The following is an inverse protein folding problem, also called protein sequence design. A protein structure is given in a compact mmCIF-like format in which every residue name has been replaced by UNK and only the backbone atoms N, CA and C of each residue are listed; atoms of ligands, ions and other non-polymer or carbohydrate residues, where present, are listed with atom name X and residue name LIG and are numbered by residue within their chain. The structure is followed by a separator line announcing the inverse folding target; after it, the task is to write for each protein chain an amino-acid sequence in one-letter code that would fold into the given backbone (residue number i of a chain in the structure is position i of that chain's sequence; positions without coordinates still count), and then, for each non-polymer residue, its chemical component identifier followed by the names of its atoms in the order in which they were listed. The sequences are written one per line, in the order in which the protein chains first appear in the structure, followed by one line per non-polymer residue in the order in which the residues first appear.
data_IF_398434710928
#
_entry.id   IF_398434710928
#
_cell.length_a   1.000
_cell.length_b   1.000
_cell.length_c   1.000
_cell.angle_alpha   90.00
_cell.angle_beta   90.00
_cell.angle_gamma   90.00
#
_symmetry.space_group_name_H-M   'P 1'
#
loop_
_entity.id
_entity.type
_entity.pdbx_description
1 polymer ?
#
# COMPACT_ATOMS: atom_id res chain seq x y z
N UNK A 1 10.92 -15.99 6.46
CA UNK A 1 10.16 -15.41 7.06
C UNK A 1 8.95 -14.87 6.18
N UNK A 2 7.85 -15.08 5.98
CA UNK A 2 6.58 -14.41 5.03
C UNK A 2 6.22 -13.05 5.31
N UNK A 3 6.79 -12.08 4.04
CA UNK A 3 6.80 -10.85 3.48
C UNK A 3 5.42 -10.43 3.96
N UNK A 4 4.76 -9.37 4.38
CA UNK A 4 3.60 -8.76 4.59
C UNK A 4 3.31 -8.77 2.92
N UNK A 5 1.93 -8.98 2.63
CA UNK A 5 1.13 -8.62 1.34
C UNK A 5 1.06 -7.66 0.69
N UNK A 6 0.74 -7.06 -0.26
CA UNK A 6 0.31 -6.19 -0.73
C UNK A 6 -1.08 -5.55 -1.60
N UNK A 7 -1.88 -5.15 -1.01
CA UNK A 7 -3.32 -5.21 -1.58
C UNK A 7 -3.75 -4.23 -2.21
N UNK A 8 -4.14 -4.34 -3.46
CA UNK A 8 -4.51 -3.57 -4.51
C UNK A 8 -6.05 -3.76 -5.35
N UNK A 9 -6.16 -2.31 -5.90
CA UNK A 9 -7.79 -2.22 -6.18
C UNK A 9 -8.02 -3.59 -7.53
N UNK A 10 -6.87 -3.29 -8.43
CA UNK A 10 -6.74 -4.19 -9.53
C UNK A 10 -5.43 -4.47 -9.63
N UNK A 11 -5.35 -5.27 -11.07
CA UNK A 11 -3.93 -6.19 -11.30
C UNK A 11 -3.29 -5.44 -11.66
N UNK A 12 -2.07 -4.95 -10.69
CA UNK A 12 -1.07 -3.81 -10.52
C UNK A 12 0.13 -4.36 -11.44
N UNK A 13 0.30 -5.76 -11.97
CA UNK A 13 1.40 -7.12 -12.22
C UNK A 13 2.43 -6.00 -13.28
N UNK A 14 1.95 -5.45 -13.71
CA UNK A 14 2.57 -4.76 -14.99
C UNK A 14 3.17 -3.40 -14.51
N UNK A 15 3.14 -2.51 -13.56
CA UNK A 15 3.18 -1.56 -12.93
C UNK A 15 4.28 -1.16 -11.90
N UNK A 16 4.06 -2.44 -10.73
CA UNK A 16 4.64 -2.83 -9.58
C UNK A 16 5.24 -4.14 -9.92
N UNK A 17 6.70 -3.90 -9.61
CA UNK A 17 7.80 -4.88 -9.63
C UNK A 17 8.29 -4.76 -8.23
N UNK A 18 7.31 -5.67 -7.63
CA UNK A 18 7.51 -5.84 -6.26
C UNK A 18 7.87 -7.55 -5.91
N UNK A 19 8.63 -8.01 -4.84
CA UNK A 19 8.63 -8.98 -4.83
C UNK A 19 8.14 -9.81 -3.54
N UNK A 20 6.44 -9.01 -3.52
CA UNK A 20 5.60 -9.14 -2.50
C UNK A 20 4.34 -9.87 -3.00
N UNK A 21 3.67 -10.81 -2.42
CA UNK A 21 2.50 -11.51 -2.90
C UNK A 21 1.32 -10.38 -2.73
N UNK A 22 0.99 -9.67 -4.18
CA UNK A 22 -0.50 -8.65 -4.07
C UNK A 22 -1.54 -9.44 -3.81
N UNK A 23 -2.36 -8.81 -3.58
CA UNK A 23 -4.08 -9.24 -3.17
C UNK A 23 -4.82 -8.27 -3.39
N UNK A 24 -5.95 -8.76 -4.03
CA UNK A 24 -6.97 -7.41 -4.26
C UNK A 24 -7.93 -6.93 -2.78
N UNK A 25 -7.84 -6.17 -2.53
CA UNK A 25 -8.63 -5.53 -1.46
C UNK A 25 -9.76 -5.73 -1.03
N UNK A 26 -10.42 -6.81 -2.22
CA UNK A 26 -11.90 -7.10 -1.71
C UNK A 26 -12.36 -8.23 -0.99
N UNK A 27 -10.81 -9.31 -1.54
CA UNK A 27 -10.81 -10.90 -1.01
C UNK A 27 -9.58 -10.76 0.42
N UNK A 28 -9.32 -9.86 0.65
CA UNK A 28 -8.63 -9.42 2.27
C UNK A 28 -9.21 -8.87 3.60
N UNK A 29 -9.03 -9.37 4.61
CA UNK A 29 -8.93 -8.79 5.62
C UNK A 29 -8.05 -7.67 6.41
N UNK A 30 -7.11 -7.26 5.19
CA UNK A 30 -6.03 -6.29 5.64
C UNK A 30 -4.93 -6.80 7.07
N UNK A 31 -5.44 -7.91 7.53
CA UNK A 31 -4.19 -8.44 8.76
C UNK A 31 -2.84 -8.51 8.47
N UNK A 32 -2.61 -9.45 7.30
CA UNK A 32 -1.25 -9.95 6.82
C UNK A 32 -0.55 -8.68 5.36
N UNK A 33 -1.34 -7.54 5.39
CA UNK A 33 -1.25 -6.61 4.92
C UNK A 33 -0.08 -5.47 5.20
N UNK A 34 0.84 -4.86 4.70
CA UNK A 34 1.52 -4.06 4.80
C UNK A 34 1.47 -2.82 4.35
N UNK A 35 0.94 -3.01 2.75
CA UNK A 35 0.84 -1.28 1.96
C UNK A 35 -0.38 -1.79 1.40
N UNK A 36 -1.48 -0.27 1.29
CA UNK A 36 -2.39 -0.70 0.14
C UNK A 36 -2.24 0.13 -1.04
N UNK A 37 -2.75 -0.37 -2.02
CA UNK A 37 -2.66 0.51 -3.16
C UNK A 37 -4.10 0.58 -3.80
N UNK A 38 -5.23 1.82 -3.99
CA UNK A 38 -6.23 1.84 -4.51
C UNK A 38 -6.25 2.89 -5.41
N UNK A 39 -7.19 2.60 -6.36
CA UNK A 39 -7.39 3.45 -7.43
C UNK A 39 -8.73 4.62 -7.43
N UNK A 40 -8.13 5.52 -8.57
CA UNK A 40 -9.11 6.86 -7.81
C UNK A 40 -10.30 6.46 -8.12
N UNK A 41 -10.93 5.33 -8.67
CA UNK A 41 -12.26 5.35 -9.33
C UNK A 41 -12.48 4.38 -8.35
N UNK A 42 -12.20 3.65 -7.31
CA UNK A 42 -11.97 2.92 -6.67
C UNK A 42 -12.47 3.89 -4.72
N UNK A 43 -11.91 4.91 -4.71
CA UNK A 43 -11.64 6.15 -3.92
C UNK A 43 -13.33 6.57 -4.11
N UNK A 44 -13.99 6.84 -5.30
CA UNK A 44 -15.31 7.50 -5.91
C UNK A 44 -16.06 6.71 -5.15
N UNK A 45 -15.98 5.49 -5.67
CA UNK A 45 -16.76 4.35 -4.96
C UNK A 45 -17.22 4.02 -3.39
N UNK A 46 -16.81 4.55 -2.56
CA UNK A 46 -16.05 4.99 -1.77
C UNK A 46 -15.33 3.90 -0.57
N UNK A 47 -14.28 2.88 -1.49
CA UNK A 47 -13.80 1.80 -1.40
C UNK A 47 -12.88 2.47 -0.06
N UNK A 48 -12.31 4.14 -0.28
CA UNK A 48 -11.49 4.51 0.61
C UNK A 48 -12.10 4.37 1.84
N UNK A 49 -13.16 4.56 2.42
CA UNK A 49 -13.84 4.32 3.51
C UNK A 49 -13.97 2.97 4.29
N UNK A 50 -14.11 2.42 3.51
CA UNK A 50 -13.81 0.84 3.91
C UNK A 50 -12.91 0.25 4.50
N UNK A 51 -11.87 0.71 3.66
CA UNK A 51 -10.08 0.12 4.04
C UNK A 51 -10.25 0.92 5.43
N UNK A 52 -10.43 2.52 5.29
CA UNK A 52 -9.89 2.95 6.25
C UNK A 52 -10.59 2.59 7.95
N UNK A 53 -11.81 1.62 7.63
CA UNK A 53 -12.92 1.12 9.20
C UNK A 53 -12.07 -0.20 9.09
N UNK A 54 -11.59 -1.00 8.27
CA UNK A 54 -11.06 -2.10 8.60
C UNK A 54 -9.13 -2.28 8.46
N UNK A 55 -8.66 -1.24 8.39
CA UNK A 55 -6.99 -0.90 7.92
C UNK A 55 -6.99 -1.18 9.42
N UNK A 56 -5.18 -1.42 9.83
CA UNK A 56 -4.28 -1.14 10.85
C UNK A 56 -3.94 -0.26 10.84
N UNK A 57 -4.15 0.88 9.90
CA UNK A 57 -3.18 1.81 9.95
C UNK A 57 -1.67 2.00 8.58
N UNK A 58 -2.43 1.18 8.34
CA UNK A 58 -1.53 0.72 6.93
C UNK A 58 -1.10 1.92 6.21
N UNK A 59 -0.16 2.12 5.42
CA UNK A 59 0.14 3.34 4.23
C UNK A 59 -1.04 2.79 3.47
N UNK A 60 -1.41 4.11 2.69
CA UNK A 60 -2.51 3.79 1.59
C UNK A 60 -1.91 4.90 0.82
N UNK A 61 -2.07 4.03 -0.32
CA UNK A 61 -1.19 4.99 -1.85
C UNK A 61 -2.36 4.98 -2.96
N UNK A 62 -2.56 6.30 -3.30
CA UNK A 62 -3.26 6.45 -4.58
C UNK A 62 -2.97 6.24 -5.79
N UNK A 63 -3.50 5.14 -6.63
CA UNK A 63 -2.81 5.14 -8.31
C UNK A 63 -3.62 6.33 -9.10
N UNK A 64 -2.98 7.28 -9.95
CA UNK A 64 -3.77 7.91 -11.03
C UNK A 64 -3.14 7.87 -12.66
N UNK A 65 -4.54 7.81 -13.33
CA UNK A 65 -3.93 7.70 -14.41
C UNK A 65 -3.97 8.98 -15.22
N UNK A 66 -3.61 9.48 -16.50
CA UNK A 66 -3.26 10.16 -17.28
C UNK A 66 -4.47 11.25 -17.23
N UNK A 67 -4.45 12.46 -16.44
CA UNK A 67 -5.68 13.25 -16.69
C UNK A 67 -6.55 13.14 -15.23
N UNK A 68 -6.62 12.53 -14.78
CA UNK A 68 -6.72 11.90 -13.32
C UNK A 68 -6.33 13.06 -12.28
N UNK A 69 -6.99 13.91 -11.29
CA UNK A 69 -6.64 14.58 -10.27
C UNK A 69 -7.45 14.02 -8.87
N UNK A 70 -6.30 13.87 -7.89
CA UNK A 70 -6.71 13.47 -6.25
C UNK A 70 -7.33 14.87 -5.68
N UNK A 71 -8.58 15.05 -5.71
CA UNK A 71 -9.18 15.50 -4.92
C UNK A 71 -8.91 15.95 -3.34
N UNK A 72 -8.54 17.56 -3.22
CA UNK A 72 -7.89 17.58 -2.07
C UNK A 72 -8.56 17.34 -1.11
N UNK A 73 -9.76 16.74 -0.52
CA UNK A 73 -10.56 16.11 0.65
C UNK A 73 -9.97 15.04 0.88
N UNK A 74 -9.08 14.02 -0.01
CA UNK A 74 -8.84 12.49 -0.02
C UNK A 74 -7.33 12.53 0.03
N UNK A 75 -6.59 13.74 -0.31
CA UNK A 75 -5.06 13.86 -0.26
C UNK A 75 -4.34 13.48 1.50
N UNK A 76 -5.25 14.07 2.09
CA UNK A 76 -4.50 13.98 3.62
C UNK A 76 -5.09 12.54 4.02
N UNK A 77 -5.60 12.09 3.11
CA UNK A 77 -5.81 10.23 3.99
C UNK A 77 -4.95 9.47 3.02
N UNK A 78 -4.71 9.72 2.66
CA UNK A 78 -3.42 9.27 1.50
C UNK A 78 -1.81 9.11 2.39
N UNK A 79 -0.78 8.36 1.52
CA UNK A 79 0.41 8.15 2.43
C UNK A 79 1.12 8.94 1.02
N UNK A 80 0.49 8.20 0.17
CA UNK A 80 1.15 8.83 -1.33
C UNK A 80 0.50 8.55 -2.85
N UNK A 81 0.77 8.85 -3.59
CA UNK A 81 -0.03 9.13 -4.83
C UNK A 81 1.14 8.45 -5.74
N UNK A 82 0.84 7.59 -7.07
CA UNK A 82 1.86 6.97 -7.86
C UNK A 82 0.78 7.21 -9.25
N UNK A 83 1.71 7.87 -9.83
CA UNK A 83 1.41 8.18 -11.56
C UNK A 83 1.89 6.98 -11.93
N UNK A 84 0.49 6.18 -12.74
CA UNK A 84 1.15 5.16 -13.76
C UNK A 84 1.56 5.78 -15.25
N UNK A 85 1.75 6.78 -15.52
CA UNK A 85 2.51 7.67 -17.22
C UNK A 85 3.85 7.63 -16.66
N UNK A 86 4.05 7.80 -15.59
CA UNK A 86 5.74 8.14 -15.39
C UNK A 86 6.24 6.83 -15.41
N UNK A 87 7.39 6.17 -16.02
CA UNK A 87 8.18 5.23 -16.22
C UNK A 87 8.81 5.46 -15.46
N UNK A 88 8.79 5.41 -14.13
CA UNK A 88 9.51 5.18 -12.91
C UNK A 88 9.32 4.56 -12.01
N UNK A 89 9.10 3.46 -12.40
CA UNK A 89 8.42 1.99 -11.47
C UNK A 89 9.31 1.83 -10.67
N UNK A 90 10.75 1.81 -10.91
CA UNK A 90 11.73 1.54 -9.79
C UNK A 90 11.50 2.92 -8.35
N UNK A 91 11.41 3.94 -8.72
CA UNK A 91 10.77 4.83 -7.50
C UNK A 91 10.12 4.56 -6.66
N UNK A 92 9.14 3.84 -7.68
CA UNK A 92 7.64 3.53 -6.98
C UNK A 92 7.64 2.48 -6.21
N UNK A 93 8.46 1.39 -6.24
CA UNK A 93 8.63 0.31 -6.02
C UNK A 93 9.43 0.35 -4.79
N UNK A 94 10.39 1.07 -4.51
CA UNK A 94 11.26 1.78 -3.61
C UNK A 94 10.40 2.20 -2.53
N UNK A 95 9.87 3.23 -2.83
CA UNK A 95 8.79 3.95 -2.64
C UNK A 95 7.47 2.99 -1.15
N UNK A 96 7.18 2.10 -2.01
CA UNK A 96 6.11 1.30 -1.37
C UNK A 96 7.13 -0.05 -0.87
N UNK A 97 8.17 -0.43 -0.70
CA UNK A 97 8.85 -1.51 0.07
C UNK A 97 9.51 -0.73 1.28
N UNK A 98 9.73 0.78 1.03
CA UNK A 98 10.07 1.34 2.07
C UNK A 98 9.18 1.52 3.20
N UNK A 99 7.84 2.15 2.68
CA UNK A 99 6.35 2.43 3.59
C UNK A 99 5.87 1.00 4.07
N UNK A 100 6.09 -0.35 3.27
CA UNK A 100 6.15 -1.58 3.97
C UNK A 100 6.45 -2.18 5.13
N UNK A 101 8.40 -1.88 4.89
CA UNK A 101 9.50 -1.99 5.91
C UNK A 101 9.06 -1.24 6.72
N UNK A 102 8.68 0.11 7.06
CA UNK A 102 8.53 1.01 8.19
C UNK A 102 6.94 0.41 8.98
N UNK A 103 6.12 0.08 8.24
CA UNK A 103 5.10 -0.55 8.94
C UNK A 103 5.41 -1.90 10.05
N UNK A 104 6.06 -2.97 9.43
CA UNK A 104 6.33 -3.93 9.58
C UNK A 104 7.18 -3.69 11.06
N UNK A 105 7.92 -2.89 10.77
CA UNK A 105 9.15 -2.95 11.98
C UNK A 105 8.03 -1.43 13.25
N UNK A 106 6.85 -1.04 12.70
CA UNK A 106 6.37 -0.32 14.18
C UNK A 106 5.58 -1.50 14.44
N UNK A 107 4.71 -3.09 14.15
CA UNK A 107 4.15 -3.35 13.89
C UNK A 107 4.51 -4.49 15.43
N UNK A 108 6.54 -4.61 15.29
CA UNK A 108 7.22 -4.95 16.32
C UNK A 108 7.09 -4.48 17.05
N UNK A 109 7.04 -4.80 18.43
CA UNK A 109 6.99 -4.08 19.82
C UNK A 109 8.72 -4.29 20.13
N UNK A 110 9.30 -3.29 20.95
CA UNK A 110 10.64 -3.03 21.11
C UNK A 110 11.27 -4.08 21.27
N UNK A 111 10.89 -5.31 21.98
CA UNK A 111 11.47 -6.22 22.46
C UNK A 111 11.99 -7.31 21.62
N UNK A 112 10.99 -7.65 20.52
CA UNK A 112 10.86 -8.38 18.97
C UNK A 112 11.83 -8.13 18.40
N UNK A 113 12.04 -6.59 18.18
CA UNK A 113 13.12 -6.31 16.87
C UNK A 113 14.87 -7.16 17.79
N UNK A 114 14.69 -7.21 19.00
CA UNK A 114 16.42 -7.20 19.64
C UNK A 114 16.58 -8.75 19.56
N UNK A 115 15.53 -9.76 19.70
CA UNK A 115 15.56 -11.04 19.59
C UNK A 115 15.78 -11.85 18.09
N UNK A 116 15.34 -11.05 17.17
CA UNK A 116 15.84 -10.72 15.29
C UNK A 116 17.32 -10.32 15.15
N UNK A 117 18.01 -9.64 15.88
CA UNK A 117 19.56 -9.53 15.94
C UNK A 117 20.27 -10.06 16.40
N UNK A 118 19.74 -11.72 17.29
CA UNK A 118 20.54 -12.64 17.85
C UNK A 118 21.27 -13.88 17.09
N UNK A 119 20.94 -13.66 15.68
CA UNK A 119 20.83 -14.90 14.66
C UNK A 119 21.77 -14.66 13.41
#
# INVERSE_FOLDING_TARGET
MKSYKIAVSYDMSDYISTHRECVDILHTDFSDVAVIIISLNDIQNGKLNLIEQNSFEQPIFAVINKDEVIPANIINRLTGVIDLNKKNSELYNKQLETAALKYEESLLPPFFGQLKKIR
#
